data_IF_464555564419
#
_entry.id   IF_464555564419
#
_cell.length_a   1.000
_cell.length_b   1.000
_cell.length_c   1.000
_cell.angle_alpha   90.00
_cell.angle_beta   90.00
_cell.angle_gamma   90.00
#
_symmetry.space_group_name_H-M   'P 1'
#
loop_
_entity.id
_entity.type
_entity.pdbx_description
1 polymer ?
#
# COMPACT_ATOMS: atom_id res chain seq x y z
N UNK A 1 -14.83 -18.82 23.95
CA UNK A 1 -14.93 -17.27 25.31
C UNK A 1 -14.74 -17.48 26.78
N UNK A 2 -15.29 -18.46 27.18
CA UNK A 2 -14.74 -18.72 28.64
C UNK A 2 -13.65 -19.22 28.96
N UNK A 3 -12.65 -20.01 27.88
CA UNK A 3 -11.26 -20.73 28.30
C UNK A 3 -10.74 -19.55 27.86
N UNK A 4 -10.56 -18.38 26.97
CA UNK A 4 -9.80 -17.54 26.81
C UNK A 4 -10.24 -16.40 27.51
N UNK A 5 -10.60 -16.42 28.45
CA UNK A 5 -11.32 -15.31 29.58
C UNK A 5 -9.93 -15.27 30.38
N UNK A 6 -10.12 -17.15 30.90
CA UNK A 6 -9.57 -17.37 32.06
C UNK A 6 -7.87 -17.54 31.63
N UNK A 7 -7.64 -17.81 30.72
CA UNK A 7 -6.08 -18.33 29.72
C UNK A 7 -5.71 -16.26 29.76
N UNK A 8 -6.72 -15.41 29.71
CA UNK A 8 -5.62 -14.51 29.50
C UNK A 8 -5.51 -13.78 30.94
N UNK A 9 -6.55 -14.47 32.33
CA UNK A 9 -6.14 -13.70 33.35
C UNK A 9 -5.23 -14.33 34.17
N UNK A 10 -4.77 -15.43 33.90
CA UNK A 10 -3.48 -16.28 34.36
C UNK A 10 -2.42 -15.52 34.19
N UNK A 11 -2.32 -14.88 32.62
CA UNK A 11 -1.07 -14.61 31.97
C UNK A 11 -0.82 -12.90 31.99
N UNK A 12 -2.48 -12.33 32.83
CA UNK A 12 -1.99 -10.89 33.23
C UNK A 12 -2.04 -10.16 34.88
N UNK A 13 -1.18 -9.57 34.84
CA UNK A 13 -0.80 -9.21 36.07
C UNK A 13 -2.04 -8.15 36.48
N UNK A 14 -2.81 -8.38 38.10
CA UNK A 14 -3.60 -6.93 38.57
C UNK A 14 -2.85 -6.08 38.33
N UNK A 15 -4.06 -5.08 37.99
CA UNK A 15 -3.75 -3.32 37.74
C UNK A 15 -2.76 -2.79 36.18
N UNK A 16 -2.79 -3.98 35.26
CA UNK A 16 -2.25 -4.14 34.21
C UNK A 16 -3.80 -3.02 33.55
N UNK A 17 -3.11 -2.04 32.79
CA UNK A 17 -4.06 -1.13 31.52
C UNK A 17 -4.30 -1.96 30.65
N UNK A 18 -5.70 -1.61 30.67
CA UNK A 18 -6.54 -1.97 29.44
C UNK A 18 -7.27 -1.21 28.54
N UNK A 19 -6.74 -1.40 27.43
CA UNK A 19 -7.27 -0.68 26.33
C UNK A 19 -8.52 -1.07 25.37
N UNK A 20 -9.43 -0.64 25.18
CA UNK A 20 -10.73 -1.34 24.03
C UNK A 20 -10.25 -0.51 23.09
N UNK A 21 -10.12 -0.85 21.95
CA UNK A 21 -10.66 -0.45 20.87
C UNK A 21 -11.86 -0.41 20.27
N UNK A 22 -12.28 -0.02 19.55
CA UNK A 22 -13.28 -0.28 18.54
C UNK A 22 -13.30 -0.15 16.97
N UNK A 23 -12.21 -0.69 16.41
CA UNK A 23 -11.80 -0.22 15.10
C UNK A 23 -12.57 -1.65 14.65
N UNK A 24 -13.31 -1.30 13.22
CA UNK A 24 -12.96 -1.92 12.48
C UNK A 24 -12.43 -2.35 11.24
N UNK A 25 -11.65 -1.70 10.72
CA UNK A 25 -10.48 -1.54 9.81
C UNK A 25 -8.90 -1.36 10.70
N UNK A 26 -8.50 -2.69 10.67
CA UNK A 26 -7.44 -2.82 10.90
C UNK A 26 -6.35 -3.37 9.83
N UNK A 27 -5.05 -2.33 9.81
CA UNK A 27 -4.08 -2.47 8.84
C UNK A 27 -2.79 -3.25 8.92
N UNK A 28 -2.41 -4.03 8.51
CA UNK A 28 -1.05 -4.53 8.92
C UNK A 28 -0.21 -4.56 7.73
N UNK A 29 1.20 -4.13 8.52
CA UNK A 29 2.44 -4.46 7.09
C UNK A 29 3.27 -5.55 8.16
N UNK A 30 3.44 -7.00 7.41
CA UNK A 30 3.95 -8.08 7.52
C UNK A 30 5.00 -7.82 7.74
N UNK A 31 6.42 -8.38 8.39
CA UNK A 31 7.68 -8.30 8.21
C UNK A 31 8.21 -8.54 7.04
N UNK A 32 8.15 -9.26 5.68
CA UNK A 32 8.20 -9.12 4.37
C UNK A 32 7.60 -7.52 3.83
N UNK A 33 6.81 -7.11 4.41
CA UNK A 33 6.68 -5.90 3.55
C UNK A 33 5.47 -5.57 3.28
N UNK A 34 4.68 -6.72 3.35
CA UNK A 34 2.63 -7.13 2.41
C UNK A 34 2.19 -5.71 3.54
N UNK A 35 1.63 -5.65 2.80
CA UNK A 35 0.56 -4.57 3.31
C UNK A 35 -0.91 -5.56 2.80
N UNK A 36 -1.53 -5.43 4.37
CA UNK A 36 -3.13 -6.04 4.52
C UNK A 36 -3.89 -5.41 4.86
N UNK A 37 -5.29 -5.68 5.13
CA UNK A 37 -6.52 -5.20 5.75
C UNK A 37 -7.40 -6.13 6.13
N UNK A 38 -8.06 -5.54 7.09
CA UNK A 38 -9.07 -6.55 7.66
C UNK A 38 -10.53 -5.87 7.68
N UNK A 39 -11.65 -5.88 7.46
CA UNK A 39 -12.87 -5.21 7.95
C UNK A 39 -13.96 -6.09 8.47
N UNK A 40 -14.22 -5.42 10.21
CA UNK A 40 -14.83 -6.71 10.71
C UNK A 40 -15.93 -6.19 10.98
N UNK A 41 -17.39 -6.91 11.50
CA UNK A 41 -18.29 -6.69 11.19
C UNK A 41 -18.55 -5.75 12.33
N UNK A 42 -19.50 -5.15 12.08
CA UNK A 42 -19.80 -3.75 13.01
C UNK A 42 -21.15 -4.02 13.69
N UNK A 43 -21.15 -5.14 15.38
CA UNK A 43 -21.96 -5.72 15.78
C UNK A 43 -22.96 -5.06 16.58
N UNK A 44 -22.63 -3.35 16.58
CA UNK A 44 -22.91 -2.52 17.68
C UNK A 44 -23.59 -1.07 16.63
N UNK A 45 -23.49 -1.63 15.10
CA UNK A 45 -23.87 -0.71 14.54
C UNK A 45 -23.64 1.03 14.54
N UNK A 46 -22.54 1.02 15.17
CA UNK A 46 -21.51 2.55 15.90
C UNK A 46 -21.08 2.74 14.46
N UNK A 47 -20.05 1.82 13.87
CA UNK A 47 -19.23 2.69 12.96
C UNK A 47 -19.63 1.85 11.26
N UNK A 48 -20.45 3.09 10.64
CA UNK A 48 -20.71 2.90 9.38
C UNK A 48 -19.78 3.17 8.96
N UNK A 49 -18.95 2.29 7.69
CA UNK A 49 -18.23 2.26 6.70
C UNK A 49 -18.71 2.65 5.17
N UNK A 50 -17.51 3.69 4.87
CA UNK A 50 -17.25 4.20 3.14
C UNK A 50 -16.41 3.53 2.75
N UNK A 51 -16.44 3.79 1.20
CA UNK A 51 -15.14 3.15 0.58
C UNK A 51 -13.83 4.35 0.80
N UNK A 52 -14.61 5.58 1.04
CA UNK A 52 -13.84 6.48 1.21
C UNK A 52 -12.86 6.22 2.49
N UNK A 53 -14.08 6.08 3.58
CA UNK A 53 -13.00 5.85 5.17
C UNK A 53 -11.90 4.96 5.13
N UNK A 54 -12.78 3.83 4.31
CA UNK A 54 -11.34 2.77 4.13
C UNK A 54 -10.32 2.90 3.28
N UNK A 55 -10.12 3.53 2.17
CA UNK A 55 -9.10 4.25 1.36
C UNK A 55 -8.55 5.35 2.29
N UNK A 56 -9.15 6.07 3.19
CA UNK A 56 -8.34 7.16 4.31
C UNK A 56 -6.95 6.19 5.12
N UNK A 57 -7.78 4.82 5.89
CA UNK A 57 -6.74 3.56 6.32
C UNK A 57 -5.20 3.57 5.99
N UNK A 58 -6.12 2.96 3.51
CA UNK A 58 -4.89 2.62 3.36
C UNK A 58 -3.73 3.94 2.91
N UNK A 59 -4.02 5.03 2.78
CA UNK A 59 -3.31 6.44 2.58
C UNK A 59 -2.13 6.13 3.92
N UNK A 60 -2.72 5.67 4.96
CA UNK A 60 -1.86 6.12 6.10
C UNK A 60 -0.13 4.74 5.52
N UNK A 61 -0.63 4.01 4.76
CA UNK A 61 0.15 3.36 4.34
C UNK A 61 0.98 3.40 3.23
N UNK A 62 0.08 4.17 2.18
CA UNK A 62 0.06 5.12 0.45
C UNK A 62 0.35 3.67 -0.14
N UNK A 63 -1.28 2.77 -0.35
CA UNK A 63 -1.42 1.71 -1.07
C UNK A 63 -3.00 1.98 -1.20
N UNK A 64 -3.77 3.20 -1.07
CA UNK A 64 -4.94 3.41 -1.37
C UNK A 64 -5.66 3.33 -2.68
N UNK A 65 -4.35 3.62 -3.71
CA UNK A 65 -4.56 3.34 -5.06
C UNK A 65 -4.62 2.30 -5.69
N UNK A 66 -3.69 1.09 -5.09
CA UNK A 66 -3.85 -0.54 -5.16
C UNK A 66 -4.78 -1.38 -4.47
N UNK A 67 -6.20 -0.70 -3.74
CA UNK A 67 -6.85 -1.30 -3.74
C UNK A 67 -8.31 -0.51 -4.63
N UNK A 68 -8.67 -0.96 -5.55
CA UNK A 68 -10.17 -0.88 -6.23
C UNK A 68 -10.94 -0.26 -5.24
N UNK A 69 -11.71 0.87 -5.71
CA UNK A 69 -13.29 1.11 -5.02
C UNK A 69 -14.46 -0.22 -4.94
N UNK A 70 -14.21 -1.46 -6.22
CA UNK A 70 -15.17 -2.32 -6.01
C UNK A 70 -14.60 -3.39 -4.95
N UNK A 71 -13.20 -3.93 -5.16
CA UNK A 71 -12.45 -4.70 -4.12
C UNK A 71 -12.71 -4.31 -2.91
N UNK A 72 -12.94 -2.57 -2.52
CA UNK A 72 -13.01 -2.17 -1.04
C UNK A 72 -14.25 -1.83 -0.65
N UNK A 73 -15.55 -1.60 -1.45
CA UNK A 73 -16.80 -2.16 -1.57
C UNK A 73 -17.13 -3.72 -0.77
N UNK A 74 -16.95 -4.82 -1.97
CA UNK A 74 -17.40 -5.43 -1.76
C UNK A 74 -16.63 -6.61 -0.26
N UNK A 75 -15.67 -5.83 0.03
CA UNK A 75 -14.90 -5.99 1.48
C UNK A 75 -15.87 -5.57 2.61
N UNK A 76 -16.44 -4.17 2.39
CA UNK A 76 -17.03 -3.59 3.37
C UNK A 76 -18.51 -4.26 3.52
N UNK A 77 -18.51 -4.54 2.36
CA UNK A 77 -20.26 -5.57 2.52
C UNK A 77 -19.96 -7.16 3.13
N UNK A 78 -19.18 -7.88 2.61
CA UNK A 78 -18.48 -8.87 3.76
C UNK A 78 -18.44 -8.73 4.98
N UNK A 79 -17.49 -7.57 5.46
CA UNK A 79 -17.17 -7.68 6.62
C UNK A 79 -16.72 -8.91 7.74
N UNK A 80 -16.13 -9.77 7.04
CA UNK A 80 -16.06 -10.63 7.27
C UNK A 80 -14.59 -11.44 8.55
N UNK A 81 -13.43 -10.50 8.41
CA UNK A 81 -12.58 -10.32 9.49
C UNK A 81 -11.45 -10.90 8.52
N UNK A 82 -12.05 -11.88 7.47
CA UNK A 82 -10.76 -12.13 6.61
C UNK A 82 -10.02 -11.00 6.59
N UNK A 83 -8.54 -11.41 5.83
CA UNK A 83 -7.91 -10.81 5.08
C UNK A 83 -7.94 -10.50 4.05
N UNK A 84 -7.53 -9.24 3.54
CA UNK A 84 -7.25 -9.06 2.53
C UNK A 84 -5.87 -8.12 1.87
N UNK A 85 -5.12 -8.55 0.94
CA UNK A 85 -3.82 -8.01 0.41
C UNK A 85 -3.82 -7.44 -0.35
N UNK A 86 -3.45 -6.26 0.08
CA UNK A 86 -3.24 -4.88 -0.96
C UNK A 86 -1.88 -4.78 -1.42
N UNK A 87 -0.74 -4.35 -1.80
CA UNK A 87 0.68 -4.41 -1.85
C UNK A 87 1.29 -4.42 -1.11
N UNK A 88 2.87 -5.24 -1.67
CA UNK A 88 4.14 -5.21 -1.19
C UNK A 88 5.12 -4.39 -1.57
N UNK A 89 5.32 -3.60 -0.24
CA UNK A 89 6.43 -2.51 -0.10
C UNK A 89 7.89 -2.79 -0.53
N UNK A 90 8.53 -2.16 -1.27
CA UNK A 90 10.14 -2.09 -1.68
C UNK A 90 10.76 -1.22 -1.40
N UNK A 91 11.76 -1.38 -0.56
CA UNK A 91 12.49 0.06 -0.38
C UNK A 91 13.84 0.06 -1.88
N UNK A 92 13.59 1.31 -2.42
CA UNK A 92 14.60 1.71 -3.62
C UNK A 92 16.06 2.48 -3.09
N UNK A 93 17.20 1.69 -3.79
CA UNK A 93 18.17 2.63 -3.57
C UNK A 93 19.20 2.60 -5.10
N UNK A 94 18.94 4.19 -5.52
CA UNK A 94 19.62 3.86 -6.77
C UNK A 94 20.60 5.19 -6.32
N UNK A 95 21.83 5.15 -7.03
CA UNK A 95 23.38 5.27 -7.13
C UNK A 95 23.32 5.83 -5.70
N UNK A 96 23.17 4.80 -4.46
CA UNK A 96 23.63 5.09 -3.30
C UNK A 96 22.77 5.82 -2.46
N UNK A 97 21.76 6.19 -3.11
CA UNK A 97 20.55 7.29 -2.47
C UNK A 97 19.35 5.94 -2.00
N UNK A 98 19.13 6.06 -0.87
CA UNK A 98 17.50 5.57 -0.80
C UNK A 98 16.73 6.45 -0.98
N UNK A 99 15.18 6.13 -2.04
CA UNK A 99 14.31 6.58 -2.46
C UNK A 99 13.94 7.41 -0.73
N UNK A 100 12.61 8.09 -1.02
CA UNK A 100 11.88 8.67 0.11
C UNK A 100 10.00 7.84 -0.60
N UNK A 101 9.89 7.59 -1.37
CA UNK A 101 8.72 6.84 -2.42
C UNK A 101 9.56 5.24 -1.85
N UNK A 102 8.41 4.42 -2.00
CA UNK A 102 8.95 2.72 -1.81
C UNK A 102 8.12 2.56 -3.64
N UNK A 103 8.75 1.46 -4.24
CA UNK A 103 8.21 0.77 -5.50
C UNK A 103 7.00 -0.18 -4.48
N UNK A 104 5.79 -0.79 -5.22
CA UNK A 104 4.96 -1.09 -4.69
C UNK A 104 4.72 -2.51 -5.65
N UNK A 105 4.74 -3.77 -5.13
CA UNK A 105 4.32 -4.76 -5.70
C UNK A 105 2.94 -5.14 -5.87
N UNK A 106 2.59 -5.44 -7.00
CA UNK A 106 1.03 -6.01 -6.99
C UNK A 106 0.91 -6.81 -8.04
N UNK A 107 -0.07 -7.92 -8.41
CA UNK A 107 -0.10 -8.55 -9.16
C UNK A 107 0.88 -9.10 -10.15
N UNK A 108 1.94 -9.45 -9.35
CA UNK A 108 3.22 -10.08 -10.24
C UNK A 108 3.92 -8.72 -10.75
N UNK A 109 3.46 -7.70 -11.11
CA UNK A 109 4.05 -6.36 -11.44
C UNK A 109 5.09 -5.69 -9.99
N UNK A 110 5.67 -4.78 -10.10
CA UNK A 110 6.59 -3.81 -9.65
C UNK A 110 6.36 -2.50 -10.20
N UNK A 111 6.03 -1.94 -9.56
CA UNK A 111 5.71 0.01 -9.71
C UNK A 111 6.55 1.07 -9.04
N UNK A 112 7.54 1.02 -10.01
CA UNK A 112 8.72 1.98 -9.39
C UNK A 112 7.99 3.76 -9.63
N UNK A 113 8.29 4.53 -8.72
CA UNK A 113 8.14 5.94 -8.40
C UNK A 113 8.99 6.89 -9.87
N UNK A 114 8.50 6.89 -11.03
CA UNK A 114 9.13 7.36 -12.07
C UNK A 114 9.78 8.71 -11.77
N UNK A 115 9.36 10.18 -10.74
CA UNK A 115 10.02 10.77 -10.48
C UNK A 115 11.33 11.11 -9.47
N UNK A 116 11.14 10.43 -8.78
CA UNK A 116 12.02 10.17 -7.39
C UNK A 116 13.57 9.28 -8.24
N UNK A 117 12.98 8.11 -9.16
CA UNK A 117 13.57 7.49 -9.76
C UNK A 117 14.20 8.16 -11.17
N UNK A 118 13.92 9.20 -11.39
CA UNK A 118 14.84 10.53 -12.44
C UNK A 118 15.20 11.41 -11.70
N UNK A 119 15.48 11.74 -10.96
CA UNK A 119 16.18 12.72 -10.06
C UNK A 119 17.38 11.93 -9.12
N UNK A 120 16.99 10.51 -9.17
CA UNK A 120 18.00 9.52 -8.41
C UNK A 120 19.51 9.15 -9.69
N UNK A 121 18.51 8.92 -10.48
CA UNK A 121 19.25 8.39 -12.10
C UNK A 121 19.71 8.99 -12.65
N UNK A 122 19.86 10.81 -12.18
CA UNK A 122 20.21 12.11 -13.21
C UNK A 122 19.82 12.27 -14.40
N UNK A 123 18.62 11.54 -14.70
CA UNK A 123 17.92 11.38 -16.12
C UNK A 123 16.83 12.65 -16.08
N UNK A 124 16.56 13.41 -16.97
CA UNK A 124 15.72 14.02 -17.19
C UNK A 124 14.01 13.84 -17.11
N UNK A 125 13.05 13.71 -16.82
CA UNK A 125 12.06 13.25 -17.07
C UNK A 125 10.51 13.68 -17.52
N UNK A 126 10.10 13.87 -18.60
CA UNK A 126 8.63 14.89 -18.45
C UNK A 126 7.68 13.54 -18.51
N UNK A 127 6.36 13.78 -18.01
CA UNK A 127 5.02 13.22 -17.80
C UNK A 127 3.98 13.72 -18.81
N UNK A 128 3.55 13.01 -19.78
CA UNK A 128 2.74 13.34 -20.86
C UNK A 128 0.82 12.75 -20.28
N UNK A 129 0.31 13.28 -19.52
CA UNK A 129 -0.46 13.03 -19.20
C UNK A 129 -2.13 12.66 -20.03
N UNK A 130 -1.49 13.23 -20.99
CA UNK A 130 -2.86 12.76 -22.28
C UNK A 130 -2.13 11.19 -22.63
N UNK A 131 -1.41 10.81 -23.06
CA UNK A 131 -0.95 9.73 -23.31
C UNK A 131 -0.79 8.75 -22.05
N UNK A 132 -0.77 8.98 -21.10
CA UNK A 132 -0.28 8.43 -19.97
C UNK A 132 1.19 8.09 -20.30
N UNK A 133 2.02 8.46 -20.60
CA UNK A 133 3.57 7.95 -21.23
C UNK A 133 4.71 9.04 -20.62
N UNK A 134 5.54 8.37 -19.78
CA UNK A 134 6.52 8.93 -18.96
C UNK A 134 7.55 8.98 -20.17
N UNK A 135 8.17 10.46 -20.60
CA UNK A 135 9.17 10.55 -21.27
C UNK A 135 10.81 10.97 -20.78
N UNK A 136 11.63 10.26 -21.40
CA UNK A 136 12.94 10.77 -20.75
C UNK A 136 14.14 11.22 -22.61
N UNK A 137 15.38 11.33 -22.34
CA UNK A 137 16.21 11.19 -23.38
C UNK A 137 16.64 10.07 -23.67
N UNK A 138 16.16 8.88 -23.02
CA UNK A 138 16.60 7.63 -23.47
C UNK A 138 15.76 7.11 -24.40
N UNK A 139 14.33 7.10 -23.90
CA UNK A 139 13.06 6.60 -23.92
C UNK A 139 11.86 6.85 -23.75
N UNK A 140 10.79 6.25 -23.80
CA UNK A 140 9.39 6.37 -23.80
C UNK A 140 8.37 5.02 -23.11
N UNK A 141 8.28 5.08 -22.27
CA UNK A 141 7.34 3.84 -21.63
C UNK A 141 6.13 4.58 -20.97
N UNK A 142 5.00 3.61 -20.73
CA UNK A 142 3.90 3.55 -20.20
C UNK A 142 3.84 4.04 -18.87
N UNK A 143 3.00 4.47 -18.23
CA UNK A 143 3.15 4.94 -16.67
C UNK A 143 1.46 4.89 -16.45
N UNK A 144 1.10 4.97 -14.95
CA UNK A 144 0.30 4.76 -13.96
C UNK A 144 0.41 6.41 -13.10
N UNK A 145 -0.80 7.16 -12.69
CA UNK A 145 -0.79 8.06 -11.83
C UNK A 145 -1.55 7.21 -10.72
N UNK A 146 -1.09 7.08 -9.66
CA UNK A 146 -1.38 7.19 -8.46
C UNK A 146 -1.30 8.31 -7.09
N UNK A 147 -2.24 8.84 -6.66
CA UNK A 147 -1.81 9.39 -5.79
C UNK A 147 -0.84 10.68 -5.61
N UNK A 148 -1.43 10.99 -6.84
CA UNK A 148 -0.02 12.49 -7.86
C UNK A 148 1.15 11.49 -7.60
N UNK A 149 1.49 10.70 -7.98
CA UNK A 149 2.71 9.76 -8.07
C UNK A 149 2.59 8.84 -9.25
N UNK A 150 3.43 9.56 -10.18
CA UNK A 150 3.77 8.77 -11.35
C UNK A 150 4.57 7.25 -11.23
N UNK A 151 4.08 6.38 -11.85
CA UNK A 151 4.72 5.23 -11.64
C UNK A 151 4.93 4.27 -13.01
N UNK A 152 6.24 3.81 -12.82
CA UNK A 152 6.35 2.66 -14.29
C UNK A 152 6.53 1.48 -14.09
N UNK A 153 6.53 0.61 -14.65
CA UNK A 153 6.72 -0.74 -14.46
C UNK A 153 8.10 -0.71 -14.42
N UNK A 154 8.64 -1.82 -13.67
CA UNK A 154 10.25 -2.35 -13.38
C UNK A 154 10.44 -2.94 -14.78
N UNK A 155 10.13 -3.52 -15.36
CA UNK A 155 10.70 -3.87 -17.02
C UNK A 155 11.03 -3.08 -17.73
N UNK A 156 10.38 -1.53 -17.20
CA UNK A 156 10.70 -0.23 -18.26
C UNK A 156 11.61 0.49 -18.05
N UNK A 157 12.51 0.47 -16.82
CA UNK A 157 13.58 0.89 -15.97
C UNK A 157 14.80 1.26 -16.82
N UNK A 158 15.17 0.20 -17.34
CA UNK A 158 16.24 -0.11 -18.44
C UNK A 158 16.48 1.20 -19.48
N UNK A 159 15.07 0.61 -20.41
CA UNK A 159 14.24 1.30 -21.53
C UNK A 159 14.70 3.34 -21.00
N UNK A 160 14.25 3.72 -19.73
CA UNK A 160 14.24 5.27 -19.64
C UNK A 160 15.28 5.43 -18.73
N UNK A 161 15.69 5.22 -18.07
CA UNK A 161 16.83 5.47 -16.73
C UNK A 161 18.49 4.54 -16.85
N UNK A 162 18.04 3.48 -17.76
CA UNK A 162 19.31 2.62 -18.09
C UNK A 162 20.12 1.94 -16.62
N UNK A 163 19.08 1.80 -15.95
CA UNK A 163 18.82 0.86 -14.47
C UNK A 163 17.85 -0.60 -14.76
N UNK A 164 18.72 -1.33 -14.24
CA UNK A 164 18.38 -2.38 -14.21
C UNK A 164 18.46 -2.87 -12.24
N UNK A 165 17.02 -3.80 -12.07
CA UNK A 165 17.18 -3.89 -10.25
C UNK A 165 17.49 -4.96 -10.40
N UNK A 166 18.75 -5.63 -9.18
CA UNK A 166 19.16 -7.12 -8.41
C UNK A 166 18.96 -7.57 -7.88
#
# INVERSE_FOLDING_TARGET
>A
YEEDVEELFESVPMGTPVEIIYDRVIMEEAPDHTVSYYIYPDGYGWEPLTVSSVKEYLARYGVEDFATPDEVYHKIIASDGSVTYVAKHYDLVINGRKLKKKALGKDGSIWIPAVETSVAAKVGAYWDGETNTLMTRLGKVPGIVKSDVVYINEKDLESVFHICLL
#
